data_IF_954884076061
#
_entry.id   IF_954884076061
#
_cell.length_a   1.000
_cell.length_b   1.000
_cell.length_c   1.000
_cell.angle_alpha   90.00
_cell.angle_beta   90.00
_cell.angle_gamma   90.00
#
_symmetry.space_group_name_H-M   'P 1'
#
loop_
_entity.id
_entity.type
_entity.pdbx_description
1 polymer ?
#
# COMPACT_ATOMS: atom_id res chain seq x y z
N UNK A 1 5.14 12.32 -5.04
CA UNK A 1 5.70 11.06 -4.33
C UNK A 1 5.05 10.58 -6.45
N UNK A 2 6.32 9.62 -6.83
CA UNK A 2 5.53 8.50 -7.90
C UNK A 2 5.00 7.05 -7.93
N UNK A 3 3.86 6.88 -8.93
CA UNK A 3 3.43 5.39 -9.10
C UNK A 3 3.67 4.98 -10.18
N UNK A 4 4.62 3.62 -9.91
CA UNK A 4 4.89 2.46 -10.69
C UNK A 4 3.56 1.57 -11.36
N UNK A 5 3.19 1.35 -12.12
CA UNK A 5 2.25 0.37 -12.29
C UNK A 5 2.44 -0.82 -13.61
N UNK A 6 2.48 -1.79 -12.94
CA UNK A 6 2.78 -3.14 -13.92
C UNK A 6 1.37 -3.39 -13.87
N UNK A 7 0.76 -3.73 -15.22
CA UNK A 7 -0.23 -4.69 -15.17
C UNK A 7 0.13 -6.08 -14.85
N UNK A 8 -0.70 -7.06 -14.20
CA UNK A 8 -0.50 -8.34 -13.44
C UNK A 8 -1.46 -9.20 -13.90
N UNK A 9 -0.63 -10.49 -14.03
CA UNK A 9 -1.88 -11.62 -14.13
C UNK A 9 -1.83 -12.70 -13.14
N UNK A 10 -2.13 -13.53 -12.60
CA UNK A 10 -1.90 -14.48 -11.78
C UNK A 10 -3.28 -15.18 -11.91
N UNK A 11 -2.57 -16.72 -11.07
CA UNK A 11 -3.99 -17.64 -11.87
C UNK A 11 -4.74 -18.32 -10.32
N UNK A 12 -4.61 -17.32 -9.20
CA UNK A 12 -5.45 -17.00 -7.61
C UNK A 12 -4.85 -16.37 -6.72
N UNK A 13 -4.21 -15.20 -6.87
CA UNK A 13 -3.35 -15.14 -5.63
C UNK A 13 -4.42 -14.72 -4.72
N UNK A 14 -4.28 -15.10 -3.56
CA UNK A 14 -5.39 -14.55 -2.29
C UNK A 14 -5.45 -13.20 -1.87
N UNK A 15 -6.31 -12.44 -1.38
CA UNK A 15 -5.72 -10.97 -0.67
C UNK A 15 -5.42 -11.41 0.92
N UNK A 16 -4.09 -10.35 1.44
CA UNK A 16 -3.09 -11.05 2.56
C UNK A 16 -1.72 -11.26 2.16
N UNK A 17 -1.83 -11.64 0.57
CA UNK A 17 -0.24 -11.90 0.52
C UNK A 17 0.74 -10.94 0.62
N UNK A 18 0.48 -9.55 0.86
CA UNK A 18 1.53 -8.27 1.57
C UNK A 18 2.60 -8.48 1.86
N UNK A 19 2.78 -9.42 2.75
CA UNK A 19 4.50 -10.11 3.27
C UNK A 19 4.98 -10.81 2.13
N UNK A 20 4.54 -11.96 1.33
CA UNK A 20 5.37 -12.69 0.56
C UNK A 20 5.30 -11.67 -0.96
N UNK A 21 4.17 -10.87 -1.55
CA UNK A 21 4.50 -9.99 -2.29
C UNK A 21 6.02 -8.81 -2.11
N UNK A 22 6.28 -8.36 -0.57
CA UNK A 22 7.15 -7.88 0.00
C UNK A 22 8.68 -8.74 -0.71
N UNK A 23 8.37 -9.86 0.11
CA UNK A 23 10.11 -10.99 0.17
C UNK A 23 9.88 -10.87 -1.24
N UNK A 24 9.23 -11.41 -2.50
CA UNK A 24 9.49 -11.65 -3.70
C UNK A 24 9.95 -10.43 -4.23
N UNK A 25 9.77 -8.86 -4.29
CA UNK A 25 10.00 -7.95 -4.74
C UNK A 25 11.59 -7.24 -3.86
N UNK A 26 12.08 -7.92 -2.78
CA UNK A 26 13.22 -8.04 -1.98
C UNK A 26 14.01 -8.90 -2.75
N UNK A 27 13.61 -9.77 -2.90
CA UNK A 27 14.61 -11.23 -3.95
C UNK A 27 14.95 -10.59 -5.06
N UNK A 28 13.94 -10.07 -5.57
CA UNK A 28 14.12 -9.27 -7.61
C UNK A 28 15.11 -8.14 -7.37
N UNK A 29 15.54 -6.81 -6.22
CA UNK A 29 16.15 -6.27 -5.85
C UNK A 29 15.25 -5.23 -5.90
N UNK A 30 14.07 -5.06 -6.00
CA UNK A 30 13.14 -4.14 -6.79
C UNK A 30 13.06 -3.13 -4.97
N UNK A 31 13.36 -3.41 -4.08
CA UNK A 31 12.61 -3.06 -2.14
C UNK A 31 13.48 -3.24 -1.44
N UNK A 32 14.15 -2.64 -0.90
CA UNK A 32 14.74 -2.87 0.18
C UNK A 32 14.25 -2.81 1.35
N UNK A 33 14.80 -3.59 2.72
CA UNK A 33 14.22 -3.82 3.78
C UNK A 33 14.04 -2.68 4.95
N UNK A 34 14.51 -1.41 4.54
CA UNK A 34 14.89 -0.47 5.92
C UNK A 34 14.43 1.06 4.65
N UNK A 35 13.89 0.41 3.24
CA UNK A 35 13.73 1.84 2.74
C UNK A 35 12.07 2.35 2.89
N UNK A 36 12.80 3.67 3.54
CA UNK A 36 11.43 4.76 3.62
C UNK A 36 10.72 5.27 2.48
N UNK A 37 9.49 5.40 2.47
CA UNK A 37 8.99 6.41 1.41
C UNK A 37 8.71 5.52 0.20
N UNK A 38 8.50 4.17 0.44
CA UNK A 38 7.85 3.13 0.01
C UNK A 38 6.64 2.36 0.22
N UNK A 39 6.03 2.42 -0.66
CA UNK A 39 4.21 1.85 -0.87
C UNK A 39 4.58 0.92 -1.56
N UNK A 40 3.65 -0.51 -1.30
CA UNK A 40 3.13 -1.71 -1.93
C UNK A 40 2.38 -2.10 -2.32
N UNK A 41 1.14 -1.63 -3.21
CA UNK A 41 -0.45 -1.89 -2.90
C UNK A 41 -0.38 -3.75 -3.69
N UNK A 42 -1.48 -4.27 -2.86
CA UNK A 42 -1.90 -5.50 -3.21
C UNK A 42 -2.29 -5.88 -4.68
N UNK A 43 -1.54 -6.62 -5.42
CA UNK A 43 -2.22 -7.08 -6.82
C UNK A 43 -3.26 -7.38 -6.48
N UNK A 44 -4.13 -7.21 -6.91
CA UNK A 44 -5.61 -7.56 -7.78
C UNK A 44 -5.27 -7.46 -9.23
N UNK A 45 -5.24 -6.56 -10.30
CA UNK A 45 -4.96 -6.73 -11.49
C UNK A 45 -3.86 -5.88 -11.99
N UNK A 46 -3.04 -5.42 -11.22
CA UNK A 46 -1.63 -4.72 -11.12
C UNK A 46 -0.94 -4.62 -10.33
N UNK A 47 0.32 -4.71 -10.32
CA UNK A 47 1.48 -4.15 -9.22
C UNK A 47 1.38 -3.10 -9.07
N UNK A 48 1.19 -2.06 -8.41
CA UNK A 48 1.41 -0.76 -8.10
C UNK A 48 2.19 -0.69 -6.78
N UNK A 49 3.42 0.54 -7.21
CA UNK A 49 4.28 0.43 -5.98
C UNK A 49 4.51 2.00 -6.36
N UNK A 50 4.59 2.75 -5.20
CA UNK A 50 4.44 3.98 -5.37
C UNK A 50 5.82 4.38 -4.41
N UNK A 51 6.77 5.14 -4.56
CA UNK A 51 8.19 5.80 -4.77
C UNK A 51 8.48 7.28 -4.20
N UNK A 52 8.93 7.83 -3.22
CA UNK A 52 8.99 9.31 -2.90
C UNK A 52 10.28 9.55 -3.70
N UNK A 53 11.46 8.84 -3.91
CA UNK A 53 12.09 9.35 -4.76
C UNK A 53 12.58 8.87 -6.25
N UNK A 54 12.31 9.86 -6.95
CA UNK A 54 12.23 9.69 -8.64
C UNK A 54 13.16 8.80 -9.27
N UNK A 55 14.97 9.35 -8.82
CA UNK A 55 15.76 8.31 -9.31
C UNK A 55 15.88 7.11 -9.07
N UNK A 56 14.81 6.24 -8.17
CA UNK A 56 14.55 5.05 -7.75
C UNK A 56 13.52 4.57 -8.65
N UNK A 57 12.63 5.30 -8.24
CA UNK A 57 11.22 4.85 -9.66
C UNK A 57 11.66 4.78 -11.19
N UNK A 58 12.79 5.57 -11.68
CA UNK A 58 13.50 5.31 -12.84
C UNK A 58 13.75 3.93 -12.69
N UNK A 59 15.13 3.62 -11.61
CA UNK A 59 16.13 2.55 -12.06
C UNK A 59 14.68 1.30 -11.70
N UNK A 60 13.86 1.45 -11.08
CA UNK A 60 12.57 0.16 -11.12
C UNK A 60 11.95 -0.17 -12.68
N UNK A 61 11.60 1.21 -12.96
CA UNK A 61 10.71 1.38 -13.79
C UNK A 61 11.61 0.07 -15.34
N UNK A 62 12.65 0.51 -15.32
CA UNK A 62 13.67 -0.56 -16.36
C UNK A 62 14.21 -1.84 -16.06
N UNK A 63 13.61 -2.60 -14.72
CA UNK A 63 13.90 -3.54 -13.84
C UNK A 63 14.07 -5.08 -15.35
N UNK A 64 13.18 -4.70 -16.46
CA UNK A 64 13.21 -5.64 -17.39
C UNK A 64 12.17 -7.06 -16.33
N UNK A 65 11.62 -7.19 -15.65
CA UNK A 65 10.99 -8.25 -14.56
C UNK A 65 9.36 -8.20 -15.05
N UNK A 66 9.27 -9.29 -15.70
CA UNK A 66 7.96 -9.91 -16.33
C UNK A 66 7.32 -10.81 -15.83
N UNK A 67 8.01 -11.34 -15.05
CA UNK A 67 7.63 -12.59 -14.26
C UNK A 67 8.07 -12.43 -12.52
N UNK A 68 7.10 -12.32 -11.36
CA UNK A 68 7.36 -12.61 -9.96
C UNK A 68 6.29 -13.71 -9.40
N UNK A 69 7.29 -14.69 -8.67
CA UNK A 69 6.94 -15.76 -7.17
C UNK A 69 6.67 -15.04 -5.88
N UNK A 70 5.34 -14.86 -6.05
CA UNK A 70 4.59 -14.29 -4.81
C UNK A 70 4.23 -15.67 -3.82
N UNK A 71 5.06 -16.19 -2.93
CA UNK A 71 4.59 -17.62 -2.12
C UNK A 71 4.10 -18.68 -3.17
N UNK A 72 4.73 -18.85 -4.04
CA UNK A 72 4.26 -20.12 -4.98
C UNK A 72 3.23 -19.49 -6.24
N UNK A 73 2.88 -18.72 -6.03
CA UNK A 73 1.48 -17.76 -7.38
C UNK A 73 2.78 -17.50 -8.14
N UNK A 74 2.79 -17.89 -9.31
CA UNK A 74 3.25 -17.11 -10.64
C UNK A 74 2.35 -15.76 -10.70
N UNK A 75 3.20 -14.87 -11.21
CA UNK A 75 2.54 -13.35 -11.05
C UNK A 75 3.18 -12.90 -12.62
N UNK A 76 2.78 -12.72 -13.58
CA UNK A 76 3.55 -12.26 -14.83
C UNK A 76 2.80 -10.71 -14.68
N UNK A 77 4.03 -10.03 -15.52
CA UNK A 77 4.17 -8.31 -15.23
C UNK A 77 3.98 -8.21 -16.53
N UNK A 78 3.19 -7.04 -17.18
CA UNK A 78 3.12 -6.32 -18.41
C UNK A 78 3.94 -5.33 -18.41
N UNK A 79 3.91 -4.41 -19.64
CA UNK A 79 5.03 -3.03 -19.57
C UNK A 79 4.35 -2.34 -18.49
N UNK A 80 5.70 -1.99 -17.53
CA UNK A 80 5.23 -0.93 -16.19
C UNK A 80 4.64 0.54 -17.48
N UNK A 81 3.85 1.43 -16.14
CA UNK A 81 3.58 3.04 -17.06
C UNK A 81 4.21 3.28 -15.50
N UNK A 82 4.58 5.01 -15.64
CA UNK A 82 5.09 5.45 -14.30
C UNK A 82 4.48 6.69 -14.01
N UNK A 83 3.65 7.56 -13.54
CA UNK A 83 2.90 8.08 -13.20
C UNK A 83 2.79 9.26 -12.08
N UNK A 84 2.55 10.38 -11.99
CA UNK A 84 2.20 11.43 -10.86
C UNK A 84 0.97 10.51 -9.58
N UNK A 85 0.96 10.85 -9.02
CA UNK A 85 -0.58 10.56 -7.99
C UNK A 85 -1.47 11.35 -8.51
N UNK A 86 -2.66 10.96 -8.43
CA UNK A 86 -4.04 11.54 -8.69
C UNK A 86 -4.20 11.95 -7.56
N UNK A 87 -5.32 12.94 -7.36
CA UNK A 87 -6.58 13.45 -6.76
C UNK A 87 -7.68 11.96 -6.46
N UNK A 88 -8.48 11.86 -5.55
CA UNK A 88 -9.61 11.18 -5.76
C UNK A 88 -10.28 11.43 -4.28
N UNK A 89 -11.63 12.01 -4.52
CA UNK A 89 -12.55 12.34 -3.47
C UNK A 89 -12.86 10.94 -2.75
N UNK A 90 -12.65 9.53 -3.23
CA UNK A 90 -12.73 8.12 -2.38
C UNK A 90 -11.52 7.73 -2.57
N UNK A 91 -10.79 7.49 -1.54
CA UNK A 91 -9.77 6.41 -0.83
C UNK A 91 -10.04 5.41 -0.30
N UNK A 92 -9.20 4.30 -0.13
CA UNK A 92 -9.87 3.24 0.52
C UNK A 92 -8.39 2.23 0.30
N UNK A 93 -8.19 2.05 1.87
CA UNK A 93 -7.02 0.84 1.84
C UNK A 93 -7.78 -0.15 2.92
N UNK A 94 -7.28 -1.77 2.09
CA UNK A 94 -8.09 -3.12 2.83
C UNK A 94 -7.81 -3.07 4.04
N UNK A 95 -6.25 -2.74 4.79
CA UNK A 95 -6.10 -2.98 5.77
C UNK A 95 -5.22 -1.90 6.14
N UNK A 96 -5.08 -1.08 7.34
CA UNK A 96 -4.17 0.06 8.40
C UNK A 96 -4.06 -0.71 9.17
N UNK A 97 -2.79 -1.20 9.77
CA UNK A 97 -2.16 -1.33 10.76
C UNK A 97 -1.50 -0.39 11.74
N UNK A 98 -2.03 0.24 12.90
CA UNK A 98 -1.23 1.12 13.84
C UNK A 98 -0.94 0.64 14.84
N UNK A 99 0.32 0.58 15.40
CA UNK A 99 0.78 -0.08 16.79
C UNK A 99 0.33 0.52 18.14
N UNK A 100 0.27 -0.36 19.02
CA UNK A 100 -1.01 -0.54 20.01
C UNK A 100 -2.23 -0.10 19.92
N UNK A 101 -2.85 -0.29 18.65
CA UNK A 101 -4.20 -0.03 18.39
C UNK A 101 -4.93 -1.11 18.15
N UNK A 102 -5.13 -1.88 18.99
CA UNK A 102 -5.80 -2.87 19.15
C UNK A 102 -7.32 -3.08 19.18
N UNK A 103 -8.50 -2.14 19.35
CA UNK A 103 -9.76 -2.18 19.68
C UNK A 103 -9.97 -0.96 18.61
N UNK A 104 -11.42 -1.09 18.05
CA UNK A 104 -11.71 0.40 17.09
C UNK A 104 -11.46 1.68 17.92
N UNK A 105 -11.88 1.96 19.20
CA UNK A 105 -11.53 3.27 19.70
C UNK A 105 -10.47 3.84 19.84
N UNK A 106 -9.38 2.87 19.61
CA UNK A 106 -7.96 3.25 19.94
C UNK A 106 -7.78 3.43 18.65
N UNK A 107 -7.94 2.79 17.30
CA UNK A 107 -7.20 2.66 16.35
C UNK A 107 -7.94 3.82 15.65
N UNK A 108 -9.13 4.28 15.88
CA UNK A 108 -10.00 5.66 15.47
C UNK A 108 -9.01 6.87 15.80
N UNK A 109 -8.22 6.85 17.31
CA UNK A 109 -7.89 8.16 17.95
C UNK A 109 -6.58 7.90 17.64
N UNK A 110 -5.68 7.20 17.05
CA UNK A 110 -4.76 7.16 16.26
C UNK A 110 -4.40 7.35 15.17
N UNK A 111 -5.62 7.05 14.38
CA UNK A 111 -5.98 7.27 12.57
C UNK A 111 -5.98 8.81 12.79
N UNK A 112 -6.79 9.63 13.69
CA UNK A 112 -7.30 10.56 13.30
C UNK A 112 -5.63 11.52 14.18
N UNK A 113 -5.03 11.23 14.99
CA UNK A 113 -3.48 11.79 15.56
C UNK A 113 -2.90 11.53 14.48
N UNK A 114 -2.38 10.70 13.60
CA UNK A 114 -1.39 10.44 12.46
C UNK A 114 -1.99 11.47 11.29
N UNK A 115 -3.50 11.25 11.04
CA UNK A 115 -3.72 12.49 10.06
C UNK A 115 -3.75 13.56 10.18
N UNK A 116 -3.72 14.10 11.08
CA UNK A 116 -3.13 15.87 11.74
C UNK A 116 -2.01 16.38 11.52
N UNK A 117 -1.49 14.94 11.75
CA UNK A 117 0.37 15.32 11.79
C UNK A 117 0.98 15.57 10.23
N UNK A 118 0.28 14.82 9.15
CA UNK A 118 -0.17 15.04 7.96
C UNK A 118 -0.87 16.23 7.53
N UNK A 119 -1.45 16.90 8.07
CA UNK A 119 -1.79 18.22 7.98
C UNK A 119 -3.59 17.85 7.09
N UNK A 120 -4.17 16.60 7.38
CA UNK A 120 -5.51 16.06 6.76
C UNK A 120 -6.16 16.18 7.86
N UNK A 121 -7.71 17.23 7.59
CA UNK A 121 -8.72 17.43 8.90
C UNK A 121 -9.98 16.34 8.05
N UNK A 122 -10.20 14.80 7.27
CA UNK A 122 -11.00 14.41 6.86
C UNK A 122 -10.95 13.13 7.67
N UNK A 123 -12.23 12.96 8.33
CA UNK A 123 -12.27 11.82 8.95
C UNK A 123 -12.32 10.56 8.14
N UNK A 124 -11.73 9.42 8.89
CA UNK A 124 -11.28 8.19 8.31
C UNK A 124 -12.69 7.33 8.91
N UNK A 125 -13.17 6.91 7.83
CA UNK A 125 -14.32 5.56 8.32
C UNK A 125 -14.01 4.12 8.51
N UNK A 126 -13.78 3.66 9.24
CA UNK A 126 -13.15 2.31 10.01
C UNK A 126 -14.16 1.42 9.50
N UNK A 127 -14.09 0.46 9.11
CA UNK A 127 -14.43 -0.66 8.27
C UNK A 127 -13.75 -1.88 9.00
N UNK A 128 -14.35 -3.17 8.95
CA UNK A 128 -14.09 -4.33 9.00
C UNK A 128 -12.77 -4.41 9.86
N UNK A 129 -12.65 -5.33 10.71
CA UNK A 129 -11.32 -5.56 11.65
C UNK A 129 -10.68 -7.03 10.79
N UNK A 130 -9.75 -6.67 10.18
CA UNK A 130 -8.33 -7.81 9.48
C UNK A 130 -7.71 -8.39 10.71
N UNK A 131 -6.43 -8.94 9.44
CA UNK A 131 -5.00 -9.20 9.82
C UNK A 131 -4.28 -9.48 9.13
N UNK A 132 -3.20 -9.00 9.48
CA UNK A 132 -2.07 -9.52 8.53
C UNK A 132 -1.38 -10.68 8.61
N UNK A 133 -0.65 -11.60 8.12
CA UNK A 133 -0.26 -13.04 8.51
C UNK A 133 1.15 -12.33 8.48
N UNK A 134 2.38 -12.37 8.78
CA UNK A 134 4.08 -11.82 9.00
C UNK A 134 4.41 -13.10 9.92
N UNK A 135 5.83 -13.60 8.82
CA UNK A 135 6.16 -14.78 9.49
C UNK A 135 5.59 -15.39 10.72
N UNK A 136 4.18 -16.00 10.39
CA UNK A 136 3.30 -16.73 11.33
C UNK A 136 3.44 -15.96 12.36
N UNK A 137 3.40 -15.00 12.55
CA UNK A 137 2.35 -13.94 13.56
C UNK A 137 1.03 -12.93 13.15
N UNK A 138 0.18 -13.20 13.92
CA UNK A 138 -0.92 -12.47 13.37
C UNK A 138 -1.32 -10.85 13.93
N UNK A 139 -1.20 -9.77 13.07
CA UNK A 139 -1.35 -8.67 13.20
C UNK A 139 -2.65 -8.01 12.72
N UNK A 140 -3.20 -7.50 13.91
CA UNK A 140 -4.52 -6.81 13.59
C UNK A 140 -4.59 -5.49 13.13
N UNK A 141 -5.69 -4.92 12.28
CA UNK A 141 -5.99 -4.27 11.36
C UNK A 141 -7.21 -3.81 10.84
N UNK A 142 -7.41 -2.90 10.54
CA UNK A 142 -9.24 -2.08 10.62
C UNK A 142 -8.53 -1.57 8.76
N UNK A 143 -9.85 -2.21 7.69
CA UNK A 143 -10.06 -1.33 6.79
C UNK A 143 -10.35 -0.23 6.84
N UNK A 144 -9.89 0.89 5.97
CA UNK A 144 -10.17 2.69 5.89
C UNK A 144 -10.64 2.85 4.84
N UNK A 145 -11.80 3.68 4.99
CA UNK A 145 -11.78 4.56 3.68
C UNK A 145 -12.30 6.02 3.94
N UNK A 146 -12.02 6.67 2.94
CA UNK A 146 -12.72 8.27 2.91
C UNK A 146 -13.23 8.99 2.00
N UNK A 147 -14.63 9.45 2.10
CA UNK A 147 -15.24 10.08 1.18
C UNK A 147 -15.11 11.67 1.03
N UNK A 148 -15.73 12.23 -0.44
CA UNK A 148 -15.65 13.64 -0.07
C UNK A 148 -14.51 14.54 0.26
N UNK A 149 -13.00 13.70 -0.42
CA UNK A 149 -11.79 14.45 0.08
C UNK A 149 -11.70 15.33 -0.67
N UNK A 150 -11.03 16.46 0.15
CA UNK A 150 -10.29 17.53 -1.09
C UNK A 150 -9.11 16.88 -2.21
N UNK A 151 -8.68 17.49 -3.12
CA UNK A 151 -7.71 17.32 -3.86
C UNK A 151 -6.36 17.22 -3.02
N UNK A 152 -6.15 18.57 -2.32
CA UNK A 152 -5.21 18.03 -1.29
C UNK A 152 -5.02 17.17 -0.71
N UNK A 153 -6.31 17.00 0.48
CA UNK A 153 -6.13 15.86 1.20
C UNK A 153 -6.17 14.43 0.65
N UNK A 154 -6.42 14.39 -0.21
CA UNK A 154 -6.37 12.82 -1.24
C UNK A 154 -4.87 12.78 -1.67
N UNK A 155 -4.36 13.71 -2.22
CA UNK A 155 -3.34 13.53 -2.05
C UNK A 155 -2.01 13.60 -0.99
N UNK A 156 -2.19 13.97 -0.12
CA UNK A 156 -1.53 13.74 1.32
C UNK A 156 -1.70 12.49 2.01
N UNK A 157 -3.13 12.11 2.38
CA UNK A 157 -3.14 10.76 2.37
C UNK A 157 -2.56 9.84 1.19
N UNK A 158 -2.50 9.43 0.03
CA UNK A 158 -1.84 8.49 -0.80
C UNK A 158 -0.12 8.55 -0.79
N UNK A 159 -0.07 10.02 -0.60
CA UNK A 159 1.76 9.89 -0.30
C UNK A 159 2.26 9.58 0.55
N UNK A 160 1.28 9.69 2.00
CA UNK A 160 1.97 9.03 3.47
C UNK A 160 1.54 8.07 3.43
N UNK A 161 0.27 7.83 2.72
CA UNK A 161 -0.46 6.34 3.71
C UNK A 161 -0.62 6.65 4.95
N UNK A 162 -1.40 5.40 5.82
CA UNK A 162 -1.69 5.81 7.42
C UNK A 162 -1.16 4.21 7.73
N UNK A 163 -0.59 4.31 9.20
CA UNK A 163 -0.15 3.79 10.13
C UNK A 163 1.25 2.70 9.07
N UNK A 164 2.12 1.45 9.64
CA UNK A 164 2.78 1.12 9.21
C UNK A 164 2.62 -0.18 7.96
N UNK A 165 3.51 -0.76 7.74
CA UNK A 165 3.67 -2.21 6.77
C UNK A 165 3.25 -1.86 5.83
N UNK A 166 3.38 -0.52 5.15
CA UNK A 166 3.17 -0.48 3.54
C UNK A 166 3.74 -0.90 2.34
N UNK A 167 5.09 -1.49 3.13
CA UNK A 167 5.56 -2.02 2.11
C UNK A 167 5.21 -3.61 1.96
N UNK A 168 3.63 -3.97 3.03
CA UNK A 168 3.29 -5.18 3.03
C UNK A 168 1.76 -4.73 2.21
N UNK A 169 1.33 -3.86 1.83
CA UNK A 169 0.05 -3.47 1.18
C UNK A 169 -0.96 -2.94 2.69
N UNK A 170 -0.54 -2.36 3.43
CA UNK A 170 -1.01 -1.64 4.75
C UNK A 170 -0.99 -0.62 4.75
N UNK A 171 -1.86 0.49 5.00
CA UNK A 171 -1.89 1.45 5.09
C UNK A 171 -1.67 2.41 3.90
N UNK A 172 -1.99 1.87 2.18
CA UNK A 172 -2.00 2.02 1.01
C UNK A 172 -3.07 2.92 0.38
N UNK A 173 -3.56 3.89 -0.09
CA UNK A 173 -4.72 4.44 -0.21
C UNK A 173 -5.15 4.19 -1.77
N UNK A 174 -5.99 3.28 -2.07
CA UNK A 174 -6.39 3.52 -3.32
C UNK A 174 -7.51 4.11 -3.60
N UNK A 175 -7.80 5.17 -4.82
CA UNK A 175 -8.83 5.50 -5.47
C UNK A 175 -10.18 4.03 -5.41
N UNK A 176 -11.23 4.01 -5.34
CA UNK A 176 -12.65 3.21 -5.21
C UNK A 176 -13.39 3.63 -5.88
#
# INVERSE_FOLDING_TARGET
>A
MLEITWPATHPGLRPGHGYALFSALSRAGMVAHGEPGVQIAEILDSLTIRIADPAKAGAMFYSGLDRLDVGGVAVSLGTPSIRPLRSSPDLRARLVIIKNATCDQSFRASALKQLGLIGVSAAPHVERRGVLHVAGKRVVGYGVSFHGLSDADSLRIQEHGLGGKQRMGCGVFRSC
#
